data_IF_051077304181
#
_entry.id   IF_051077304181
#
_cell.length_a   1.000
_cell.length_b   1.000
_cell.length_c   1.000
_cell.angle_alpha   90.00
_cell.angle_beta   90.00
_cell.angle_gamma   90.00
#
_symmetry.space_group_name_H-M   'P 1'
#
loop_
_entity.id
_entity.type
_entity.pdbx_description
1 polymer ?
#
# COMPACT_ATOMS: atom_id res chain seq x y z
N UNK A 1 19.00 -0.46 -27.81
CA UNK A 1 18.03 -0.75 -26.37
C UNK A 1 18.97 -0.39 -25.12
N UNK A 2 19.60 -0.21 -24.38
CA UNK A 2 19.89 -0.26 -23.16
C UNK A 2 19.69 -1.04 -22.30
N UNK A 3 20.55 -2.43 -22.05
CA UNK A 3 20.16 -3.48 -21.42
C UNK A 3 20.30 -3.15 -20.28
N UNK A 4 19.25 -2.77 -18.89
CA UNK A 4 18.93 -2.69 -18.06
C UNK A 4 19.80 -4.28 -17.28
N UNK A 5 20.88 -4.06 -16.16
CA UNK A 5 22.37 -4.57 -15.83
C UNK A 5 21.39 -4.59 -14.60
N UNK A 6 20.73 -5.87 -14.25
CA UNK A 6 20.44 -6.49 -12.91
C UNK A 6 21.69 -6.87 -11.55
N UNK A 7 22.46 -6.87 -12.21
CA UNK A 7 23.57 -6.70 -11.34
C UNK A 7 24.26 -5.03 -10.41
N UNK A 8 24.29 -4.62 -11.21
CA UNK A 8 24.23 -3.12 -11.13
C UNK A 8 23.52 -2.42 -10.46
N UNK A 9 22.14 -2.45 -11.01
CA UNK A 9 20.75 -2.56 -9.81
C UNK A 9 21.18 -2.95 -8.73
N UNK A 10 21.36 -4.42 -8.29
CA UNK A 10 21.12 -4.77 -7.12
C UNK A 10 22.65 -4.17 -6.45
N UNK A 11 23.55 -3.84 -6.89
CA UNK A 11 24.92 -3.12 -6.32
C UNK A 11 24.36 -1.55 -5.54
N UNK A 12 23.61 -1.03 -6.31
CA UNK A 12 23.20 0.39 -6.08
C UNK A 12 22.09 0.10 -4.63
N UNK A 13 21.18 -0.92 -4.98
CA UNK A 13 20.11 -1.17 -3.54
C UNK A 13 20.93 -1.16 -2.75
N UNK A 14 22.20 -2.33 -2.41
CA UNK A 14 23.12 -2.64 -1.71
C UNK A 14 23.86 -1.47 -0.86
N UNK A 15 24.37 -0.30 -1.70
CA UNK A 15 24.64 0.84 -1.01
C UNK A 15 23.87 1.87 -1.00
N UNK A 16 22.79 1.71 -1.29
CA UNK A 16 21.73 2.59 -0.30
C UNK A 16 20.62 1.67 0.68
N UNK A 17 21.04 0.73 1.00
CA UNK A 17 20.75 -0.22 1.79
C UNK A 17 19.80 0.91 3.45
N UNK A 18 20.64 1.92 3.82
CA UNK A 18 20.38 2.63 4.69
C UNK A 18 19.08 3.63 4.53
N UNK A 19 18.86 3.98 3.01
CA UNK A 19 17.63 4.38 2.72
C UNK A 19 16.51 3.60 2.89
N UNK A 20 16.57 2.30 2.50
CA UNK A 20 15.57 1.43 3.01
C UNK A 20 15.26 0.94 3.65
N UNK A 21 16.25 0.78 5.04
CA UNK A 21 16.10 0.82 6.41
C UNK A 21 15.48 1.99 6.98
N UNK A 22 15.52 2.95 6.28
CA UNK A 22 14.36 4.22 6.98
C UNK A 22 13.30 4.26 6.58
N UNK A 23 12.60 3.64 5.55
CA UNK A 23 11.55 4.17 5.02
C UNK A 23 10.96 2.68 5.67
N UNK A 24 11.73 1.73 5.75
CA UNK A 24 10.60 -0.11 6.66
C UNK A 24 10.81 0.70 8.01
N UNK A 25 11.47 1.70 8.54
CA UNK A 25 11.55 2.31 9.76
C UNK A 25 10.23 3.11 10.07
N UNK A 26 10.15 3.86 9.23
CA UNK A 26 8.71 4.58 9.08
C UNK A 26 7.78 4.00 8.65
N UNK A 27 7.56 3.41 7.85
CA UNK A 27 6.46 2.08 7.98
C UNK A 27 5.87 1.47 9.19
N UNK A 28 6.58 1.43 9.74
CA UNK A 28 6.72 0.26 11.42
C UNK A 28 6.19 1.09 12.18
N UNK A 29 7.16 2.25 11.91
CA UNK A 29 5.79 4.27 13.29
C UNK A 29 4.69 4.04 12.81
N UNK A 30 4.66 4.85 11.47
CA UNK A 30 3.28 4.77 11.38
C UNK A 30 2.11 3.51 11.39
N UNK A 31 2.83 2.22 10.87
CA UNK A 31 1.79 0.84 11.29
C UNK A 31 1.31 1.04 13.17
N UNK A 32 2.57 1.09 13.84
CA UNK A 32 1.98 1.17 15.61
C UNK A 32 1.82 2.90 16.05
N UNK A 33 1.46 3.52 15.43
CA UNK A 33 0.99 4.64 15.51
C UNK A 33 -0.37 4.42 15.45
N UNK A 34 -1.21 4.20 13.67
CA UNK A 34 -2.17 3.90 13.41
C UNK A 34 -2.55 2.77 14.54
N UNK A 35 -2.17 1.75 14.54
CA UNK A 35 -2.68 0.70 15.34
C UNK A 35 -3.71 0.80 16.98
N UNK A 36 -2.26 1.79 17.40
CA UNK A 36 -2.69 2.06 18.88
C UNK A 36 -3.43 3.53 18.93
N UNK A 37 -2.85 4.48 18.16
CA UNK A 37 -3.72 5.92 18.36
C UNK A 37 -4.61 6.34 17.60
N UNK A 38 -5.04 5.88 16.21
CA UNK A 38 -5.83 6.21 15.06
C UNK A 38 -6.87 4.76 15.55
N UNK A 39 -6.73 3.70 15.52
CA UNK A 39 -7.86 2.39 15.33
C UNK A 39 -8.81 2.72 16.72
N UNK A 40 -9.69 2.86 16.82
CA UNK A 40 -11.01 2.07 17.88
C UNK A 40 -10.68 1.21 17.97
N UNK A 41 -10.45 0.01 19.24
CA UNK A 41 -10.89 -1.41 19.25
C UNK A 41 -12.46 -1.71 19.65
N UNK A 42 -12.53 -2.83 18.39
CA UNK A 42 -14.03 -2.98 18.77
C UNK A 42 -14.98 -4.52 19.35
N UNK A 43 -14.75 -4.74 20.31
CA UNK A 43 -14.71 -5.99 21.18
C UNK A 43 -16.12 -6.34 20.54
N UNK A 44 -16.53 -7.55 20.26
CA UNK A 44 -17.24 -8.30 19.33
C UNK A 44 -18.34 -9.43 20.29
N UNK A 45 -18.91 -9.58 21.22
CA UNK A 45 -19.92 -10.11 21.74
C UNK A 45 -20.50 -11.21 21.22
N UNK A 46 -20.30 -12.52 21.28
CA UNK A 46 -21.06 -13.42 20.47
C UNK A 46 -22.11 -14.07 21.45
N UNK A 47 -23.48 -14.66 21.01
CA UNK A 47 -24.14 -15.28 21.30
C UNK A 47 -24.72 -16.66 20.16
N UNK A 48 -25.06 -17.67 20.75
CA UNK A 48 -25.62 -18.24 19.64
C UNK A 48 -27.55 -19.18 19.98
N UNK A 49 -28.13 -18.68 19.40
CA UNK A 49 -29.81 -19.00 19.38
C UNK A 49 -30.05 -20.10 18.89
N UNK A 50 -30.81 -21.09 19.54
CA UNK A 50 -31.68 -21.78 18.64
C UNK A 50 -32.98 -21.76 18.70
N UNK A 51 -34.02 -21.88 17.47
CA UNK A 51 -35.27 -21.77 17.45
C UNK A 51 -36.12 -22.88 17.77
N UNK A 52 -37.03 -23.58 18.16
CA UNK A 52 -37.56 -24.42 18.24
C UNK A 52 -39.20 -24.16 18.04
N UNK A 53 -39.91 -24.71 17.15
CA UNK A 53 -41.39 -24.89 16.90
C UNK A 53 -41.36 -24.13 15.10
N UNK A 54 -40.68 -23.96 14.44
CA UNK A 54 -40.68 -23.54 13.07
C UNK A 54 -40.75 -24.84 12.08
N UNK A 55 -42.21 -24.48 11.50
CA UNK A 55 -42.33 -25.98 11.04
C UNK A 55 -42.31 -25.49 9.45
N UNK A 56 -41.31 -25.97 8.95
CA UNK A 56 -40.51 -26.34 8.06
C UNK A 56 -41.07 -27.47 6.68
N UNK A 57 -42.25 -27.01 6.08
CA UNK A 57 -42.76 -27.98 5.33
C UNK A 57 -42.42 -28.23 4.03
N UNK A 58 -41.60 -27.24 3.47
CA UNK A 58 -40.23 -27.49 2.13
C UNK A 58 -38.84 -26.48 2.44
N UNK A 59 -37.96 -26.99 1.57
CA UNK A 59 -36.77 -26.20 1.63
C UNK A 59 -36.54 -24.82 1.47
N UNK A 60 -37.85 -24.82 0.62
CA UNK A 60 -37.64 -23.06 0.32
C UNK A 60 -37.84 -22.18 1.78
N UNK A 61 -39.34 -22.89 2.46
CA UNK A 61 -39.80 -22.03 3.23
C UNK A 61 -38.57 -21.97 4.71
N UNK A 62 -37.88 -22.78 4.69
CA UNK A 62 -37.11 -22.71 6.04
C UNK A 62 -35.67 -21.96 5.93
N UNK A 63 -35.28 -21.56 4.85
CA UNK A 63 -34.41 -20.21 4.98
C UNK A 63 -35.29 -18.82 4.79
N UNK A 64 -36.65 -19.09 4.82
CA UNK A 64 -37.24 -17.78 4.73
C UNK A 64 -37.38 -16.90 5.93
N UNK A 65 -38.08 -18.45 6.88
CA UNK A 65 -37.98 -18.34 8.18
C UNK A 65 -37.42 -17.83 8.76
N UNK A 66 -36.35 -18.05 8.82
CA UNK A 66 -34.89 -17.83 9.43
C UNK A 66 -34.65 -16.19 9.16
N UNK A 67 -34.71 -16.41 7.84
CA UNK A 67 -34.48 -15.02 7.77
C UNK A 67 -35.09 -13.53 8.55
N UNK A 68 -36.61 -14.24 8.80
CA UNK A 68 -37.56 -13.38 9.16
C UNK A 68 -37.02 -12.96 10.56
N UNK A 69 -36.49 -14.22 10.86
CA UNK A 69 -36.08 -13.95 12.65
C UNK A 69 -34.72 -13.40 12.72
N UNK A 70 -33.77 -13.40 11.82
CA UNK A 70 -32.91 -12.81 11.47
C UNK A 70 -32.97 -11.15 11.13
N UNK A 71 -33.81 -10.69 10.36
CA UNK A 71 -34.51 -9.17 10.21
C UNK A 71 -35.36 -8.71 11.89
N UNK A 72 -35.94 -9.20 12.43
CA UNK A 72 -36.93 -9.11 13.49
C UNK A 72 -35.63 -8.95 14.37
N UNK A 73 -34.87 -9.54 15.06
CA UNK A 73 -33.35 -9.49 15.73
C UNK A 73 -32.66 -7.94 15.71
N UNK A 74 -32.46 -7.44 14.04
CA UNK A 74 -31.99 -6.34 13.77
C UNK A 74 -33.08 -4.78 13.74
N UNK A 75 -34.76 -5.54 14.07
CA UNK A 75 -35.59 -4.37 13.87
C UNK A 75 -35.81 -3.25 14.40
N UNK A 76 -35.95 -2.28 14.55
CA UNK A 76 -36.22 -1.24 15.45
C UNK A 76 -36.93 -1.91 16.48
N UNK A 77 -37.94 -2.26 16.47
CA UNK A 77 -38.50 -3.37 17.44
C UNK A 77 -37.98 -3.81 19.14
N UNK A 78 -36.94 -4.23 18.23
CA UNK A 78 -35.85 -5.07 19.50
C UNK A 78 -34.79 -3.89 19.83
N UNK A 79 -34.34 -2.83 18.32
CA UNK A 79 -32.86 -2.58 19.07
C UNK A 79 -33.37 -1.49 19.77
N UNK A 80 -34.39 -0.43 19.48
CA UNK A 80 -34.77 0.70 20.02
C UNK A 80 -34.64 0.69 21.60
N UNK A 81 -35.29 -0.57 22.07
CA UNK A 81 -35.80 -1.41 23.23
C UNK A 81 -34.47 -1.08 23.91
N UNK A 82 -33.42 -1.80 23.24
CA UNK A 82 -32.54 -2.11 23.41
C UNK A 82 -31.63 -0.54 24.02
N UNK A 83 -31.11 0.27 23.03
CA UNK A 83 -30.92 1.32 23.80
C UNK A 83 -31.44 2.22 24.52
N UNK A 84 -32.74 2.05 24.87
CA UNK A 84 -33.64 3.04 26.11
C UNK A 84 -33.37 2.09 26.80
N UNK A 85 -33.04 0.42 27.36
CA UNK A 85 -32.63 -0.16 28.44
C UNK A 85 -31.72 -0.27 28.94
N UNK A 86 -30.74 0.27 28.20
CA UNK A 86 -29.38 -0.20 28.27
C UNK A 86 -28.82 1.58 28.52
N UNK A 87 -28.99 2.28 28.05
CA UNK A 87 -28.82 3.73 28.15
C UNK A 87 -28.16 3.98 26.92
N UNK A 88 -28.07 3.05 25.80
CA UNK A 88 -27.02 3.94 24.90
C UNK A 88 -26.84 4.92 24.40
N UNK A 89 -25.65 5.68 23.93
CA UNK A 89 -25.40 6.93 23.92
C UNK A 89 -25.95 7.27 22.46
N UNK A 90 -25.94 6.48 21.39
CA UNK A 90 -26.14 6.22 20.14
C UNK A 90 -27.54 6.09 19.52
N UNK A 91 -27.97 6.07 18.57
CA UNK A 91 -28.83 6.01 17.83
C UNK A 91 -28.97 4.63 17.43
N UNK A 92 -30.58 3.97 16.66
CA UNK A 92 -30.18 2.89 15.96
C UNK A 92 -29.72 2.51 15.20
N UNK A 93 -29.07 3.70 14.05
CA UNK A 93 -28.61 3.79 13.03
C UNK A 93 -27.31 3.12 13.40
N UNK A 94 -26.22 3.85 14.30
CA UNK A 94 -25.01 3.48 14.98
C UNK A 94 -25.45 1.69 15.36
N UNK A 95 -25.93 1.37 16.12
CA UNK A 95 -26.52 0.25 16.47
C UNK A 95 -27.06 -0.91 15.78
N UNK A 96 -27.46 -0.87 14.54
CA UNK A 96 -27.62 -1.66 13.92
C UNK A 96 -26.63 -2.58 13.01
N UNK A 97 -25.38 -0.88 12.59
CA UNK A 97 -24.51 -1.46 11.60
C UNK A 97 -23.13 -1.87 12.28
N UNK A 98 -23.49 -2.09 13.83
CA UNK A 98 -22.31 -2.60 14.43
C UNK A 98 -23.84 -4.10 15.26
N UNK A 99 -24.70 -4.55 14.95
CA UNK A 99 -25.34 -5.78 15.08
C UNK A 99 -25.19 -6.95 13.93
N UNK A 100 -24.65 -7.64 13.88
CA UNK A 100 -24.61 -8.97 13.16
C UNK A 100 -25.62 -10.41 13.49
N UNK A 101 -26.39 -10.53 12.41
CA UNK A 101 -27.41 -11.27 12.83
C UNK A 101 -27.73 -12.49 11.25
N UNK A 102 -26.94 -13.63 11.60
CA UNK A 102 -27.28 -14.72 10.79
C UNK A 102 -27.76 -16.38 11.32
N UNK A 103 -28.49 -16.70 10.28
CA UNK A 103 -29.19 -17.95 10.20
C UNK A 103 -27.73 -18.76 9.48
N UNK A 104 -28.02 -19.79 10.52
CA UNK A 104 -26.93 -21.43 9.87
C UNK A 104 -28.02 -21.94 8.63
N UNK A 105 -27.16 -22.15 8.00
CA UNK A 105 -27.75 -23.30 6.53
C UNK A 105 -28.40 -24.52 7.41
N UNK A 106 -29.61 -24.76 6.66
CA UNK A 106 -30.05 -25.89 7.31
C UNK A 106 -30.45 -26.88 8.62
N UNK A 107 -30.43 -25.65 9.45
CA UNK A 107 -30.68 -25.29 11.21
C UNK A 107 -31.26 -24.53 11.43
N UNK A 108 -31.87 -24.65 12.75
CA UNK A 108 -32.71 -23.49 13.46
C UNK A 108 -31.89 -22.59 14.36
N UNK A 109 -30.65 -22.42 13.75
CA UNK A 109 -29.82 -21.70 14.54
C UNK A 109 -29.23 -20.28 14.13
N UNK A 110 -29.49 -19.54 15.11
CA UNK A 110 -29.09 -18.00 14.87
C UNK A 110 -28.04 -17.48 15.48
N UNK A 111 -26.74 -17.49 14.82
CA UNK A 111 -25.82 -16.50 15.56
C UNK A 111 -25.82 -15.22 15.58
N UNK A 112 -25.25 -14.56 16.47
CA UNK A 112 -25.93 -12.69 17.04
C UNK A 112 -24.71 -12.74 17.81
N UNK A 113 -24.43 -10.86 17.22
CA UNK A 113 -23.07 -10.48 17.70
C UNK A 113 -23.13 -9.18 17.54
N UNK A 114 -22.94 -8.29 18.55
CA UNK A 114 -23.05 -6.82 18.84
C UNK A 114 -21.62 -6.42 18.95
N UNK A 115 -21.15 -5.24 18.32
CA UNK A 115 -19.61 -4.55 19.06
C UNK A 115 -19.43 -3.18 19.07
N UNK A 116 -19.05 -3.11 19.82
CA UNK A 116 -18.33 -1.38 20.60
C UNK A 116 -17.49 -1.66 20.89
N UNK A 117 -16.97 -0.39 21.46
CA UNK A 117 -15.73 -0.02 22.18
C UNK A 117 -15.61 -1.12 23.67
N UNK A 118 -15.72 -1.16 24.15
CA UNK A 118 -16.20 -1.60 25.57
C UNK A 118 -17.11 -2.93 25.22
N UNK A 119 -15.86 -4.10 26.07
CA UNK A 119 -16.46 -5.45 26.15
C UNK A 119 -17.53 -5.75 26.77
N UNK A 120 -17.60 -4.84 27.97
CA UNK A 120 -18.77 -5.54 29.00
C UNK A 120 -20.09 -4.75 28.60
N UNK A 121 -19.73 -3.25 27.94
CA UNK A 121 -21.35 -3.10 27.11
C UNK A 121 -21.58 -3.56 25.79
N UNK A 122 -20.59 -3.84 25.06
CA UNK A 122 -21.03 -4.84 24.05
C UNK A 122 -21.41 -6.31 24.58
N UNK A 123 -21.34 -7.12 25.69
CA UNK A 123 -21.93 -7.97 26.17
C UNK A 123 -23.49 -7.47 27.09
N UNK A 124 -23.43 -6.40 27.50
CA UNK A 124 -24.64 -6.08 27.99
C UNK A 124 -25.58 -5.51 26.62
N UNK A 125 -25.24 -4.91 25.88
CA UNK A 125 -26.29 -5.28 24.83
C UNK A 125 -26.84 -6.13 23.70
N UNK A 126 -25.80 -7.21 23.71
CA UNK A 126 -26.50 -8.36 23.32
C UNK A 126 -27.44 -9.03 24.12
N UNK A 127 -26.97 -9.41 25.48
CA UNK A 127 -27.80 -9.68 26.54
C UNK A 127 -29.58 -9.18 26.31
N UNK A 128 -29.28 -7.65 26.32
CA UNK A 128 -30.36 -7.13 26.25
C UNK A 128 -31.19 -7.14 24.83
N UNK A 129 -30.27 -7.69 24.13
CA UNK A 129 -30.58 -7.45 22.60
C UNK A 129 -31.69 -8.96 22.62
N UNK A 130 -30.76 -9.84 22.74
CA UNK A 130 -31.55 -11.49 23.02
C UNK A 130 -32.80 -10.84 23.95
N UNK A 131 -32.98 -10.63 24.84
CA UNK A 131 -34.25 -10.92 25.43
C UNK A 131 -35.47 -9.86 24.78
N UNK A 132 -34.93 -8.50 24.41
CA UNK A 132 -35.93 -7.95 24.10
C UNK A 132 -36.35 -8.54 22.76
N UNK A 133 -35.44 -9.56 21.77
CA UNK A 133 -36.11 -10.08 20.81
C UNK A 133 -36.59 -11.04 20.90
N UNK A 134 -36.58 -11.92 22.74
CA UNK A 134 -37.53 -13.22 22.84
C UNK A 134 -39.00 -12.55 23.09
N UNK A 135 -39.28 -11.35 23.45
CA UNK A 135 -40.64 -10.48 23.97
C UNK A 135 -41.27 -10.28 22.81
N UNK A 136 -40.41 -9.60 21.98
CA UNK A 136 -40.89 -9.32 20.37
C UNK A 136 -41.50 -10.03 19.50
N UNK A 137 -40.69 -11.41 19.48
CA UNK A 137 -40.93 -12.65 19.02
C UNK A 137 -42.01 -13.37 19.82
N UNK A 138 -42.36 -13.60 21.26
CA UNK A 138 -43.11 -13.80 21.44
C UNK A 138 -44.63 -13.15 21.39
N UNK A 139 -44.48 -11.83 21.72
CA UNK A 139 -46.23 -10.96 20.93
C UNK A 139 -46.32 -11.09 19.55
N UNK A 140 -45.26 -11.22 18.41
CA UNK A 140 -45.62 -11.79 17.14
C UNK A 140 -45.96 -12.75 16.79
N UNK A 141 -45.95 -13.67 17.36
CA UNK A 141 -46.16 -15.22 17.29
C UNK A 141 -46.71 -16.43 18.34
N UNK A 142 -46.85 -15.53 19.27
CA UNK A 142 -47.22 -16.28 20.90
C UNK A 142 -46.74 -16.70 21.20
N UNK A 143 -47.00 -17.16 22.15
CA UNK A 143 -46.00 -17.79 23.03
C UNK A 143 -46.45 -19.11 23.16
N UNK A 144 -46.99 -19.85 22.43
CA UNK A 144 -47.20 -21.68 21.89
C UNK A 144 -45.89 -22.04 20.60
N UNK A 145 -45.67 -20.95 19.76
CA UNK A 145 -45.52 -21.49 18.63
C UNK A 145 -43.72 -21.37 18.18
N UNK A 146 -43.00 -20.60 18.91
CA UNK A 146 -41.63 -20.37 18.85
C UNK A 146 -41.31 -20.01 20.15
N UNK A 147 -40.04 -20.90 20.07
CA UNK A 147 -39.47 -21.26 21.86
C UNK A 147 -37.71 -20.72 21.41
N UNK A 148 -37.35 -19.52 21.82
CA UNK A 148 -36.32 -19.36 21.81
C UNK A 148 -35.16 -19.77 22.62
N UNK A 149 -34.18 -20.57 22.71
CA UNK A 149 -32.91 -21.26 23.83
C UNK A 149 -31.89 -20.22 23.18
N UNK A 150 -31.42 -20.17 24.42
CA UNK A 150 -29.88 -19.87 24.46
C UNK A 150 -28.95 -21.11 24.13
N UNK A 151 -28.04 -21.59 23.48
CA UNK A 151 -27.38 -22.48 23.20
C UNK A 151 -26.39 -22.04 23.91
N UNK A 152 -25.39 -20.67 23.44
CA UNK A 152 -24.24 -20.40 24.06
C UNK A 152 -24.40 -18.58 24.60
N UNK A 153 -24.34 -18.40 25.69
CA UNK A 153 -25.00 -16.90 26.38
C UNK A 153 -23.55 -16.47 25.50
N UNK A 154 -24.22 -14.53 25.84
CA UNK A 154 -22.83 -13.86 25.54
C UNK A 154 -21.95 -13.63 26.40
N UNK A 155 -21.09 -13.58 24.85
CA UNK A 155 -19.54 -14.13 25.66
C UNK A 155 -18.80 -12.66 25.80
N UNK A 156 -17.91 -12.51 26.88
CA UNK A 156 -16.84 -11.64 27.16
C UNK A 156 -15.59 -11.21 26.42
N UNK A 157 -15.71 -10.83 25.26
CA UNK A 157 -14.60 -10.59 24.38
C UNK A 157 -13.41 -10.34 25.65
N UNK A 158 -12.49 -10.69 25.17
CA UNK A 158 -11.08 -11.02 25.84
C UNK A 158 -10.12 -10.18 25.06
N UNK A 159 -10.19 -9.59 23.57
CA UNK A 159 -9.49 -9.54 22.61
C UNK A 159 -10.43 -8.55 21.61
N UNK A 160 -10.12 -7.11 20.93
CA UNK A 160 -10.46 -6.74 20.01
C UNK A 160 -10.63 -7.66 18.77
N UNK A 161 -11.72 -7.48 18.11
CA UNK A 161 -12.31 -8.38 16.78
C UNK A 161 -11.21 -7.42 15.58
N UNK A 162 -11.13 -6.17 15.41
CA UNK A 162 -10.40 -5.44 14.35
C UNK A 162 -9.35 -5.05 14.14
N UNK A 163 -8.58 -5.39 15.36
CA UNK A 163 -7.34 -5.06 15.58
C UNK A 163 -6.21 -6.41 15.31
N UNK A 164 -5.35 -6.34 14.83
CA UNK A 164 -4.26 -7.15 14.35
C UNK A 164 -3.13 -6.61 14.30
N UNK A 165 -2.28 -6.74 15.35
CA UNK A 165 -1.18 -5.99 15.30
C UNK A 165 -0.15 -5.98 14.66
N UNK A 166 0.35 -7.63 15.01
CA UNK A 166 1.37 -8.19 13.74
C UNK A 166 1.13 -8.16 12.34
N UNK A 167 -0.13 -7.89 12.11
CA UNK A 167 -0.56 -7.94 10.50
C UNK A 167 -0.41 -6.70 9.66
N UNK A 168 -0.94 -5.72 11.00
CA UNK A 168 -0.99 -4.68 10.52
C UNK A 168 0.21 -3.67 10.55
N UNK A 169 0.95 -3.96 11.49
CA UNK A 169 2.29 -3.53 11.57
C UNK A 169 3.25 -4.07 10.27
N UNK A 170 3.19 -5.12 9.92
CA UNK A 170 3.41 -6.08 9.18
C UNK A 170 3.17 -5.46 7.97
N UNK A 171 2.25 -5.07 7.31
CA UNK A 171 1.58 -4.84 6.34
C UNK A 171 2.60 -3.34 6.13
N UNK A 172 2.17 -2.44 6.76
CA UNK A 172 2.75 -0.86 6.87
C UNK A 172 4.06 -1.19 6.71
N UNK A 173 5.01 -1.81 6.90
CA UNK A 173 6.50 -2.12 6.77
C UNK A 173 6.52 -2.55 6.11
N UNK A 174 5.99 -3.39 5.12
CA UNK A 174 6.17 -4.53 3.72
C UNK A 174 5.55 -3.29 2.88
N UNK A 175 4.56 -2.25 3.29
CA UNK A 175 4.47 -1.27 2.43
C UNK A 175 5.95 -0.33 2.38
N UNK A 176 6.32 0.59 3.05
CA UNK A 176 7.36 1.02 3.24
C UNK A 176 8.63 0.27 2.92
N UNK A 177 8.81 -0.93 2.82
CA UNK A 177 9.85 -1.02 1.96
C UNK A 177 9.40 -1.62 0.08
N UNK A 178 8.41 -1.77 -0.19
CA UNK A 178 8.03 -2.03 -1.40
C UNK A 178 8.40 -0.15 -1.63
N UNK A 179 7.86 0.97 -1.44
CA UNK A 179 7.70 2.30 -1.93
C UNK A 179 9.16 2.60 -1.86
N UNK A 180 10.34 1.86 -0.75
CA UNK A 180 11.62 2.28 -1.02
C UNK A 180 12.14 1.67 -2.20
N UNK A 181 11.86 0.42 -2.36
CA UNK A 181 12.01 -0.03 -3.61
C UNK A 181 11.67 0.65 -4.88
N UNK A 182 10.44 0.76 -5.24
CA UNK A 182 10.17 1.28 -6.29
C UNK A 182 10.88 2.93 -6.23
N UNK A 183 10.62 3.92 -5.31
CA UNK A 183 11.51 5.08 -5.22
C UNK A 183 12.89 5.06 -5.34
N UNK A 184 13.58 3.64 -5.23
CA UNK A 184 15.25 3.82 -5.88
C UNK A 184 15.06 3.49 -6.84
N UNK A 185 14.18 2.81 -7.50
CA UNK A 185 14.00 2.47 -8.89
C UNK A 185 13.90 3.31 -9.85
N UNK A 186 12.96 4.49 -8.99
CA UNK A 186 13.20 5.74 -10.00
C UNK A 186 13.77 6.58 -10.33
N UNK A 187 14.96 6.89 -8.52
CA UNK A 187 16.07 7.83 -8.65
C UNK A 187 17.04 6.93 -9.66
N UNK A 188 17.12 5.65 -9.76
CA UNK A 188 18.29 5.01 -10.58
C UNK A 188 17.83 5.34 -12.14
N UNK A 189 16.95 4.99 -12.30
CA UNK A 189 16.27 5.19 -13.95
C UNK A 189 16.36 6.77 -14.25
N UNK A 190 16.14 7.90 -13.07
CA UNK A 190 16.47 9.29 -13.52
C UNK A 190 17.52 9.80 -13.67
N UNK A 191 18.58 8.79 -12.76
CA UNK A 191 20.03 9.33 -12.91
C UNK A 191 20.74 8.67 -14.17
N UNK A 192 20.63 7.63 -15.04
CA UNK A 192 20.94 7.17 -16.33
C UNK A 192 20.04 8.04 -17.12
N UNK A 193 19.00 8.08 -16.99
CA UNK A 193 18.06 9.03 -18.33
C UNK A 193 18.70 10.54 -18.19
N UNK A 194 19.63 10.94 -17.64
CA UNK A 194 20.67 12.30 -17.30
C UNK A 194 21.98 11.88 -18.57
N UNK A 195 21.40 12.92 -20.19
CA UNK A 195 22.61 12.32 -20.86
C UNK A 195 23.85 13.43 -20.10
N UNK A 196 24.70 12.72 -20.11
CA UNK A 196 26.09 13.32 -19.33
C UNK A 196 26.85 14.66 -20.13
N UNK A 197 26.14 15.65 -19.48
CA UNK A 197 26.62 17.14 -20.21
C UNK A 197 27.91 16.81 -20.74
N UNK A 198 28.33 17.42 -21.24
CA UNK A 198 29.34 17.32 -22.65
C UNK A 198 30.63 17.32 -21.68
N UNK A 199 31.42 16.26 -21.34
CA UNK A 199 32.50 16.36 -21.04
C UNK A 199 33.57 16.69 -21.68
N UNK A 200 33.94 18.26 -22.10
CA UNK A 200 34.96 18.76 -22.31
C UNK A 200 35.88 17.45 -23.62
N UNK A 201 35.54 17.90 -25.40
CA UNK A 201 36.37 17.76 -26.17
C UNK A 201 36.80 18.73 -26.27
N UNK A 202 38.41 18.81 -26.17
CA UNK A 202 39.23 19.57 -26.47
C UNK A 202 40.46 18.97 -26.53
N UNK A 203 41.27 18.50 -27.56
CA UNK A 203 42.37 18.10 -27.61
C UNK A 203 43.31 19.19 -27.95
N UNK A 204 44.69 19.15 -27.21
CA UNK A 204 45.97 19.16 -27.05
C UNK A 204 46.42 20.17 -28.63
N UNK A 205 46.83 21.39 -28.66
CA UNK A 205 47.89 21.84 -29.09
C UNK A 205 48.88 22.87 -28.92
N UNK A 206 49.78 21.99 -27.88
CA UNK A 206 51.01 22.59 -27.38
C UNK A 206 52.11 21.40 -27.89
N UNK A 207 52.54 21.21 -28.93
CA UNK A 207 54.02 21.07 -28.62
C UNK A 207 54.87 21.91 -29.82
N UNK A 208 55.85 22.91 -29.33
CA UNK A 208 56.69 23.70 -30.13
C UNK A 208 58.02 22.95 -29.94
N UNK A 209 58.73 22.28 -31.09
CA UNK A 209 60.12 22.61 -31.70
C UNK A 209 59.97 21.68 -32.64
N UNK A 210 60.90 22.20 -33.75
CA UNK A 210 62.09 21.97 -33.84
C UNK A 210 62.53 23.28 -34.94
N UNK A 211 64.10 23.80 -35.00
CA UNK A 211 65.01 22.63 -35.15
C UNK A 211 66.86 23.53 -34.55
N UNK A 212 67.25 21.97 -34.38
CA UNK A 212 68.78 22.45 -34.25
C UNK A 212 69.34 21.21 -35.50
N UNK A 213 69.88 22.03 -35.65
CA UNK A 213 71.40 21.46 -37.05
C UNK A 213 72.14 20.42 -36.54
N UNK A 214 71.66 19.15 -37.05
CA UNK A 214 73.13 17.94 -36.63
C UNK A 214 73.42 17.95 -38.09
N UNK A 215 74.88 17.85 -38.23
CA UNK A 215 75.71 18.09 -39.21
C UNK A 215 76.52 16.37 -39.27
N UNK A 216 76.61 16.25 -40.30
CA UNK A 216 77.91 14.75 -40.61
C UNK A 216 77.60 13.21 -41.07
N UNK A 217 78.14 13.01 -41.88
CA UNK A 217 78.51 11.85 -42.48
C UNK A 217 77.57 10.95 -43.34
N UNK A 218 77.32 11.02 -44.63
CA UNK A 218 78.24 10.29 -45.95
C UNK A 218 78.14 9.11 -46.10
N UNK A 219 78.23 8.53 -47.17
CA UNK A 219 77.76 8.51 -48.80
C UNK A 219 76.81 7.94 -49.52
N UNK A 220 76.43 8.44 -50.53
CA UNK A 220 76.57 7.48 -51.90
C UNK A 220 76.78 8.31 -53.03
N UNK A 221 77.64 8.07 -54.23
CA UNK A 221 77.45 8.02 -55.17
C UNK A 221 76.34 8.31 -56.48
N UNK A 222 76.42 9.27 -57.20
CA UNK A 222 77.00 9.28 -58.71
C UNK A 222 76.42 10.23 -59.43
N UNK A 223 77.50 10.64 -60.42
CA UNK A 223 77.11 11.47 -61.46
C UNK A 223 75.91 12.30 -61.77
N UNK A 224 75.88 13.63 -62.56
CA UNK A 224 76.52 14.26 -63.69
C UNK A 224 76.06 15.65 -63.88
N UNK A 225 76.61 16.94 -63.77
CA UNK A 225 76.03 17.82 -65.10
C UNK A 225 74.93 18.56 -64.93
N UNK A 226 75.72 20.23 -64.68
CA UNK A 226 75.76 21.25 -65.58
C UNK A 226 74.32 21.65 -66.23
N UNK A 227 73.45 22.61 -65.92
CA UNK A 227 73.78 24.16 -66.06
C UNK A 227 72.55 24.42 -66.78
N UNK A 228 72.24 25.71 -66.62
CA UNK A 228 71.63 26.43 -67.38
C UNK A 228 70.14 27.01 -67.57
N UNK A 229 69.81 27.77 -66.84
CA UNK A 229 68.66 29.51 -67.11
C UNK A 229 67.46 28.74 -66.66
N UNK A 230 66.69 30.05 -65.91
CA UNK A 230 65.91 31.00 -66.18
C UNK A 230 65.37 31.75 -65.01
N UNK A 231 65.59 32.81 -64.83
CA UNK A 231 65.21 34.55 -65.12
C UNK A 231 63.55 34.45 -65.24
N UNK A 232 63.47 35.16 -64.52
CA UNK A 232 62.74 36.43 -64.27
C UNK A 232 61.34 36.71 -64.90
N UNK A 233 60.22 37.78 -64.31
CA UNK A 233 60.54 38.08 -62.99
C UNK A 233 58.72 38.73 -63.43
N UNK A 234 58.64 39.49 -62.00
CA UNK A 234 57.52 40.47 -61.57
C UNK A 234 55.78 40.02 -62.37
N UNK A 235 54.59 39.50 -62.04
CA UNK A 235 54.07 41.16 -61.70
C UNK A 235 53.15 41.71 -60.75
N UNK A 236 52.97 42.85 -60.29
CA UNK A 236 51.87 43.68 -59.82
C UNK A 236 51.05 43.29 -58.16
N UNK A 237 51.86 44.23 -57.31
CA UNK A 237 51.16 44.49 -56.15
C UNK A 237 50.09 45.79 -56.66
N UNK A 238 48.78 45.37 -56.21
CA UNK A 238 48.22 46.92 -55.42
C UNK A 238 47.18 46.34 -54.90
N UNK A 239 46.49 46.64 -53.64
CA UNK A 239 46.71 47.44 -53.10
C UNK A 239 45.60 47.31 -51.91
N UNK A 240 45.63 48.16 -50.53
CA UNK A 240 44.88 48.72 -49.85
C UNK A 240 43.97 48.17 -48.95
N UNK A 241 44.31 48.47 -47.56
CA UNK A 241 44.64 47.53 -46.60
C UNK A 241 43.35 48.60 -45.69
N UNK A 242 43.08 48.14 -44.22
CA UNK A 242 42.03 49.57 -43.39
C UNK A 242 41.25 49.52 -43.34
N UNK A 243 39.97 50.26 -42.65
CA UNK A 243 40.22 48.68 -41.25
C UNK A 243 38.59 49.75 -40.31
N UNK A 244 38.18 48.87 -39.72
CA UNK A 244 37.20 49.01 -38.71
C UNK A 244 35.38 50.25 -38.63
N UNK A 245 34.81 49.40 -37.46
CA UNK A 245 33.70 49.85 -37.28
C UNK A 245 32.19 49.58 -38.22
#
# INVERSE_FOLDING_TARGET
MEEINLYDLLRFYIKKWLTIAIFVMIGGIVGIAYTYYIQTPQYESKATLLLVGTDHTSGNQESVALNNYVELFKSRRVLDTVIADQGYDKDYDTLVSNVTARGTKSTDIINVSIKTPDAKQSKALLESAIESFRNEAKELYGNSSIKINTVDAASTPKSPSNVRPAIQIGLATAAGFMLAIIGLFFVYDYRHSQPKAAKADEPRSNEPAQPKDQTDDDPETDTAKEDTRCTTISHFYTGGAYEKE
#
